data_IF_601849750779
#
_entry.id   IF_601849750779
#
_cell.length_a   1.000
_cell.length_b   1.000
_cell.length_c   1.000
_cell.angle_alpha   90.00
_cell.angle_beta   90.00
_cell.angle_gamma   90.00
#
_symmetry.space_group_name_H-M   'P 1'
#
loop_
_entity.id
_entity.type
_entity.pdbx_description
1 polymer ?
#
# COMPACT_ATOMS: atom_id res chain seq x y z
N UNK A 1 -6.38 -26.21 -5.21
CA UNK A 1 -5.38 -25.43 -6.01
C UNK A 1 -4.43 -24.72 -6.29
N UNK A 2 -3.24 -24.61 -5.96
CA UNK A 2 -2.29 -23.56 -6.13
C UNK A 2 -2.35 -23.34 -8.01
N UNK A 3 -2.66 -21.57 -8.09
CA UNK A 3 -2.80 -20.82 -9.22
C UNK A 3 -1.23 -20.91 -9.61
N UNK A 4 -1.10 -21.70 -11.20
CA UNK A 4 0.04 -21.70 -11.47
C UNK A 4 0.90 -20.06 -11.88
N UNK A 5 1.75 -19.33 -10.61
CA UNK A 5 2.32 -18.51 -11.01
C UNK A 5 4.30 -18.16 -11.49
N UNK A 6 4.23 -19.67 -12.19
CA UNK A 6 5.48 -19.97 -12.12
C UNK A 6 6.18 -19.17 -13.60
N UNK A 7 5.49 -18.69 -14.52
CA UNK A 7 5.76 -18.42 -15.76
C UNK A 7 5.89 -17.21 -16.20
N UNK A 8 5.69 -16.27 -15.35
CA UNK A 8 5.78 -14.47 -15.88
C UNK A 8 6.97 -13.92 -15.62
N UNK A 9 8.01 -13.70 -16.44
CA UNK A 9 9.38 -12.80 -15.98
C UNK A 9 9.03 -11.91 -14.74
N UNK A 10 10.02 -12.19 -13.82
CA UNK A 10 9.66 -11.21 -12.59
C UNK A 10 10.86 -10.13 -12.82
N UNK A 11 10.43 -8.63 -12.97
CA UNK A 11 10.98 -7.66 -12.75
C UNK A 11 11.96 -7.12 -11.50
N UNK A 12 12.80 -8.02 -11.22
CA UNK A 12 13.41 -7.98 -9.87
C UNK A 12 13.91 -6.96 -9.88
N UNK A 13 14.15 -5.31 -10.51
CA UNK A 13 14.63 -4.28 -10.64
C UNK A 13 13.34 -3.60 -10.44
N UNK A 14 12.57 -3.13 -10.70
CA UNK A 14 11.07 -2.64 -10.34
C UNK A 14 10.64 -2.94 -9.16
N UNK A 15 10.37 -4.43 -8.73
CA UNK A 15 10.35 -4.63 -7.35
C UNK A 15 11.45 -4.13 -6.11
N UNK A 16 12.81 -3.74 -6.29
CA UNK A 16 13.58 -3.52 -5.49
C UNK A 16 13.37 -2.23 -5.69
N UNK A 17 13.30 -1.24 -6.56
CA UNK A 17 12.70 0.05 -7.18
C UNK A 17 11.48 0.92 -6.15
N UNK A 18 10.27 -0.44 -6.18
CA UNK A 18 9.65 -0.18 -5.62
C UNK A 18 9.42 -0.16 -4.14
N UNK A 19 9.82 -1.39 -3.32
CA UNK A 19 10.51 -1.39 -1.99
C UNK A 19 11.21 -0.12 -1.30
N UNK A 20 12.12 0.28 -2.25
CA UNK A 20 13.62 1.17 -2.11
C UNK A 20 12.66 2.52 -1.60
N UNK A 21 11.60 2.63 -2.24
CA UNK A 21 11.04 4.10 -2.19
C UNK A 21 9.90 4.38 -1.24
N UNK A 22 9.44 2.92 -0.53
CA UNK A 22 8.41 2.58 0.29
C UNK A 22 9.64 2.54 1.56
N UNK A 23 10.80 2.07 1.45
CA UNK A 23 11.36 2.32 2.97
C UNK A 23 11.85 4.13 3.02
N UNK A 24 12.24 4.56 2.07
CA UNK A 24 12.24 5.85 1.91
C UNK A 24 11.38 6.87 2.59
N UNK A 25 10.13 6.94 1.87
CA UNK A 25 9.06 7.09 3.03
C UNK A 25 8.71 7.00 3.85
N UNK A 26 9.24 5.98 4.69
CA UNK A 26 8.39 5.36 5.78
C UNK A 26 9.47 5.61 6.80
N UNK A 27 11.01 6.00 6.27
CA UNK A 27 11.70 6.52 7.19
C UNK A 27 12.04 8.24 7.87
N UNK A 28 11.20 8.98 6.09
CA UNK A 28 10.92 9.80 6.54
C UNK A 28 9.86 10.65 7.48
N UNK A 29 8.46 9.25 7.12
CA UNK A 29 7.77 9.38 8.08
C UNK A 29 7.80 9.53 9.84
N UNK A 30 8.50 8.31 9.64
CA UNK A 30 9.18 8.02 11.12
C UNK A 30 10.00 9.30 12.01
N UNK A 31 10.91 9.95 11.16
CA UNK A 31 11.99 10.85 11.63
C UNK A 31 10.56 12.32 11.98
N UNK A 32 10.08 12.65 11.31
CA UNK A 32 9.19 13.41 11.33
C UNK A 32 8.35 13.37 12.84
N UNK A 33 7.79 12.16 12.80
CA UNK A 33 6.70 11.44 13.70
C UNK A 33 7.68 11.81 15.00
N UNK A 34 8.98 11.34 15.31
CA UNK A 34 10.24 11.78 16.33
C UNK A 34 9.87 13.30 16.60
N UNK A 35 10.64 14.02 15.90
CA UNK A 35 10.73 14.94 15.60
C UNK A 35 9.96 16.08 16.50
N UNK A 36 8.31 15.45 16.10
CA UNK A 36 6.98 16.14 16.58
C UNK A 36 7.09 15.14 18.36
N UNK A 37 8.17 14.50 18.40
CA UNK A 37 8.18 13.49 19.64
C UNK A 37 7.23 13.15 20.36
N UNK A 38 6.43 12.28 18.96
CA UNK A 38 6.03 11.18 18.82
C UNK A 38 6.87 9.76 18.41
N UNK A 39 6.47 8.77 18.55
CA UNK A 39 6.53 7.28 18.23
C UNK A 39 5.66 7.15 17.04
N UNK A 40 6.68 6.72 16.10
CA UNK A 40 6.11 6.55 14.89
C UNK A 40 4.40 5.89 14.92
N UNK A 41 4.31 4.77 15.68
CA UNK A 41 3.25 3.71 16.26
C UNK A 41 1.71 5.31 16.44
N UNK A 42 2.02 6.34 17.04
CA UNK A 42 1.11 7.22 17.35
C UNK A 42 0.80 8.10 16.33
N UNK A 43 1.47 8.25 15.63
CA UNK A 43 1.23 9.11 14.59
C UNK A 43 0.10 8.26 13.35
N UNK A 44 0.62 7.01 13.21
CA UNK A 44 -0.39 6.04 12.79
C UNK A 44 -2.27 6.06 12.99
N UNK A 45 -1.76 5.55 14.36
CA UNK A 45 -2.94 5.43 14.94
C UNK A 45 -4.04 7.05 14.58
N UNK A 46 -3.30 8.27 14.57
CA UNK A 46 -4.43 9.26 14.93
C UNK A 46 -4.78 9.37 13.36
N UNK A 47 -4.09 8.97 12.40
CA UNK A 47 -4.11 8.66 10.52
C UNK A 47 -5.50 7.97 10.55
N UNK A 48 -5.42 6.65 11.50
CA UNK A 48 -6.26 5.57 10.82
C UNK A 48 -7.44 6.03 11.44
N UNK A 49 -7.25 6.73 12.73
CA UNK A 49 -8.68 7.37 13.39
C UNK A 49 -9.67 8.21 12.44
N UNK A 50 -8.92 9.21 11.66
CA UNK A 50 -9.26 10.26 11.22
C UNK A 50 -9.55 10.00 9.57
N UNK A 51 -8.99 8.75 9.40
CA UNK A 51 -9.11 8.16 8.15
C UNK A 51 -10.23 7.01 7.99
N UNK A 52 -11.05 6.65 8.88
CA UNK A 52 -11.88 5.81 9.01
C UNK A 52 -13.10 6.01 7.62
N UNK A 53 -13.32 5.00 7.24
CA UNK A 53 -14.49 5.32 6.19
C UNK A 53 -15.74 5.14 7.04
N UNK A 54 -16.40 5.87 6.25
CA UNK A 54 -17.81 6.28 6.91
C UNK A 54 -18.68 4.90 7.10
N UNK A 55 -19.35 5.17 8.53
CA UNK A 55 -19.80 3.81 8.92
C UNK A 55 -19.43 3.19 9.63
N UNK A 56 -17.97 2.90 9.29
CA UNK A 56 -16.85 2.23 10.90
C UNK A 56 -16.57 3.06 11.70
N UNK A 57 -17.18 2.39 12.94
CA UNK A 57 -16.43 2.37 14.32
C UNK A 57 -15.33 2.48 14.36
N UNK A 58 -14.82 3.32 15.33
CA UNK A 58 -13.43 3.11 16.13
C UNK A 58 -13.47 2.52 17.04
N UNK A 59 -13.38 1.35 16.80
CA UNK A 59 -13.14 0.71 18.19
C UNK A 59 -11.51 0.14 17.91
N UNK A 60 -11.37 -0.54 19.13
CA UNK A 60 -9.78 -1.21 19.63
C UNK A 60 -9.53 -2.16 18.14
N UNK A 61 -10.69 -2.99 18.00
CA UNK A 61 -10.39 -3.92 17.20
C UNK A 61 -10.49 -3.62 15.43
N UNK A 62 -11.02 -2.91 15.21
CA UNK A 62 -10.61 -2.19 14.01
C UNK A 62 -9.25 -1.06 13.93
N UNK A 63 -9.24 -0.62 14.75
CA UNK A 63 -8.06 0.03 14.55
C UNK A 63 -6.68 -1.11 14.59
N UNK A 64 -6.56 -2.35 15.70
CA UNK A 64 -5.54 -3.11 15.63
C UNK A 64 -5.64 -3.96 14.37
N UNK A 65 -6.58 -4.22 13.50
CA UNK A 65 -6.15 -4.56 12.09
C UNK A 65 -5.84 -3.28 11.02
N UNK A 66 -6.38 -2.19 11.28
CA UNK A 66 -5.92 -1.48 10.04
C UNK A 66 -4.17 -1.13 10.40
N UNK A 67 -3.53 -0.90 11.49
CA UNK A 67 -2.65 -1.00 12.02
C UNK A 67 -1.69 -2.51 11.97
N UNK A 68 -2.27 -3.08 11.30
CA UNK A 68 -2.35 -4.71 11.41
C UNK A 68 -1.12 -5.18 12.89
N UNK A 69 -1.50 -4.93 13.78
CA UNK A 69 -1.05 -5.47 15.36
C UNK A 69 -2.08 -6.12 16.34
N UNK A 70 -1.16 -6.53 17.14
CA UNK A 70 -2.18 -7.09 18.04
C UNK A 70 -3.37 -6.47 19.02
N UNK A 71 -4.46 -6.84 19.39
CA UNK A 71 -5.45 -6.36 19.94
C UNK A 71 -4.47 -5.82 21.40
N UNK A 72 -3.91 -6.67 22.50
CA UNK A 72 -3.06 -5.94 23.12
C UNK A 72 -2.19 -5.11 22.96
N UNK A 73 -1.61 -4.68 21.90
CA UNK A 73 -0.62 -3.73 21.46
C UNK A 73 -1.60 -2.35 21.01
N UNK A 74 -2.77 -3.13 20.61
CA UNK A 74 -3.68 -1.63 19.81
C UNK A 74 -4.09 -0.71 21.46
N UNK A 75 -4.38 -1.56 22.46
CA UNK A 75 -4.99 -1.23 23.83
C UNK A 75 -4.15 -0.18 24.60
N UNK A 76 -2.74 -1.07 24.65
CA UNK A 76 -1.46 -0.30 24.68
C UNK A 76 -1.41 1.25 24.28
N UNK A 77 -1.07 1.08 22.97
CA UNK A 77 -0.91 2.10 22.33
C UNK A 77 -1.85 3.36 22.36
N UNK A 78 -3.07 2.86 22.42
CA UNK A 78 -4.41 3.66 22.88
C UNK A 78 -4.12 4.34 24.02
N UNK A 79 -3.95 3.60 25.68
CA UNK A 79 -3.59 4.20 26.22
C UNK A 79 -2.93 5.02 26.88
N UNK A 80 -1.29 5.09 26.13
CA UNK A 80 -0.38 6.12 25.65
C UNK A 80 -0.58 7.37 25.15
N UNK A 81 -1.72 7.40 24.09
CA UNK A 81 -2.01 8.28 23.35
C UNK A 81 -3.23 8.95 24.61
N UNK A 82 -3.82 8.34 24.72
CA UNK A 82 -4.76 8.78 25.97
C UNK A 82 -3.81 10.00 27.39
N UNK A 83 -3.05 9.39 27.41
CA UNK A 83 -2.41 10.23 28.62
C UNK A 83 -1.72 10.85 28.46
N UNK A 84 -1.37 11.26 26.62
CA UNK A 84 -0.90 12.30 26.38
C UNK A 84 -1.98 13.09 25.95
N UNK A 85 -3.30 13.31 26.16
CA UNK A 85 -4.28 14.01 25.64
C UNK A 85 -4.83 14.02 24.41
N UNK A 86 -4.22 12.90 23.52
CA UNK A 86 -4.21 12.97 21.89
C UNK A 86 -5.67 12.23 21.35
N UNK A 87 -5.99 11.30 22.09
CA UNK A 87 -7.48 10.80 22.04
C UNK A 87 -8.56 10.50 23.20
N UNK A 88 -9.45 10.19 22.98
CA UNK A 88 -10.64 9.88 24.22
C UNK A 88 -11.15 8.81 24.23
N UNK A 89 -11.45 7.87 24.79
CA UNK A 89 -12.26 6.98 24.70
C UNK A 89 -13.45 7.38 25.66
N UNK A 90 -14.28 6.45 24.78
CA UNK A 90 -16.12 6.76 25.38
C UNK A 90 -16.52 5.64 24.84
N UNK A 91 -17.63 5.42 25.87
CA UNK A 91 -18.65 4.01 25.46
C UNK A 91 -19.96 4.66 24.66
N UNK A 92 -19.81 3.89 23.47
CA UNK A 92 -20.86 3.81 22.36
C UNK A 92 -22.28 3.98 22.98
N UNK A 93 -23.05 4.89 22.74
CA UNK A 93 -23.98 5.38 22.79
C UNK A 93 -25.48 4.57 22.46
N UNK A 94 -25.03 3.57 21.82
CA UNK A 94 -25.67 2.00 20.94
C UNK A 94 -25.30 1.29 21.67
N UNK A 95 -24.41 0.59 21.83
CA UNK A 95 -23.60 -0.19 22.57
C UNK A 95 -22.95 0.07 23.38
N UNK A 96 -23.27 0.30 24.59
CA UNK A 96 -22.72 0.60 26.12
C UNK A 96 -21.34 -0.83 26.18
N UNK A 97 -21.10 -2.05 25.60
CA UNK A 97 -19.98 -2.84 25.70
C UNK A 97 -19.17 -2.29 24.95
N UNK A 98 -19.12 -1.45 23.78
CA UNK A 98 -18.19 -1.31 22.97
C UNK A 98 -17.38 0.10 23.44
N UNK A 99 -16.33 0.09 23.16
CA UNK A 99 -15.50 1.64 23.86
C UNK A 99 -14.95 2.16 22.21
N UNK A 100 -15.75 3.09 22.04
CA UNK A 100 -15.14 4.25 20.87
C UNK A 100 -13.97 5.24 21.19
N UNK A 101 -12.92 5.24 20.12
CA UNK A 101 -11.71 5.91 19.96
C UNK A 101 -11.85 7.20 19.38
N UNK A 102 -11.70 8.30 19.90
CA UNK A 102 -11.79 9.76 19.20
C UNK A 102 -10.43 10.71 19.35
N UNK A 103 -10.58 11.18 17.96
CA UNK A 103 -9.61 12.38 18.59
C UNK A 103 -9.59 13.70 19.78
N UNK A 104 -9.05 13.56 20.03
CA UNK A 104 -8.60 15.15 20.66
C UNK A 104 -8.69 16.13 20.10
N UNK A 105 -8.85 17.73 20.26
CA UNK A 105 -8.85 18.82 19.78
C UNK A 105 -6.97 18.74 19.54
N UNK A 106 -6.66 18.91 20.93
CA UNK A 106 -4.75 18.47 20.68
C UNK A 106 -4.65 17.59 19.37
N UNK A 107 -4.99 16.08 19.95
CA UNK A 107 -4.62 15.05 18.62
C UNK A 107 -5.02 15.62 17.22
N UNK A 108 -6.05 16.55 17.03
CA UNK A 108 -5.99 16.97 15.60
C UNK A 108 -5.18 17.96 15.43
N UNK A 109 -5.09 18.90 16.56
CA UNK A 109 -3.91 19.48 15.61
C UNK A 109 -2.55 18.81 15.39
N UNK A 110 -2.15 18.15 16.12
CA UNK A 110 -1.01 17.57 15.83
C UNK A 110 -1.09 16.75 14.64
N UNK A 111 -1.84 15.92 14.60
CA UNK A 111 -2.49 15.07 13.28
C UNK A 111 -1.95 16.08 12.04
N UNK A 112 -2.86 17.19 12.01
CA UNK A 112 -2.61 17.99 10.67
C UNK A 112 -1.72 18.58 10.54
N UNK A 113 -0.92 18.88 11.56
CA UNK A 113 0.47 18.70 11.48
C UNK A 113 1.80 18.36 10.74
N UNK A 114 1.44 17.14 11.08
CA UNK A 114 2.35 15.85 10.54
C UNK A 114 2.24 15.47 9.38
N UNK A 115 0.31 15.15 9.15
CA UNK A 115 -0.39 15.01 8.20
C UNK A 115 0.53 16.42 6.56
N UNK A 116 0.39 17.70 6.93
CA UNK A 116 1.13 18.43 5.92
C UNK A 116 2.40 18.12 5.29
N UNK A 117 3.32 17.34 6.03
CA UNK A 117 4.65 17.45 6.10
C UNK A 117 4.24 16.12 5.30
N UNK A 118 4.20 14.79 5.97
CA UNK A 118 3.76 13.50 4.92
C UNK A 118 2.78 14.29 3.48
N UNK A 119 1.91 14.85 3.16
CA UNK A 119 1.45 14.98 2.35
C UNK A 119 2.89 15.98 0.95
N UNK A 120 3.28 16.49 1.66
CA UNK A 120 4.28 17.66 0.67
C UNK A 120 5.60 16.38 0.49
N UNK A 121 6.10 15.19 1.27
CA UNK A 121 7.09 14.67 1.28
C UNK A 121 6.38 13.89 -0.38
N UNK A 122 5.27 12.91 0.10
CA UNK A 122 4.48 12.42 -0.93
C UNK A 122 4.27 13.07 -2.31
N UNK A 123 4.07 14.22 -2.60
CA UNK A 123 4.26 14.85 -3.85
C UNK A 123 5.94 14.60 -4.51
N UNK A 124 6.79 14.85 -3.59
CA UNK A 124 8.40 14.18 -4.71
C UNK A 124 8.79 12.90 -4.13
N UNK A 125 8.22 12.03 -3.41
CA UNK A 125 8.57 10.37 -3.75
C UNK A 125 7.57 10.02 -4.65
N UNK A 126 6.26 10.65 -4.83
CA UNK A 126 5.13 10.10 -5.46
C UNK A 126 5.58 9.23 -6.39
N UNK A 127 5.49 10.32 -7.38
CA UNK A 127 5.72 9.92 -9.12
C UNK A 127 6.60 8.60 -9.12
N UNK A 128 7.95 8.73 -8.20
CA UNK A 128 8.82 7.42 -8.27
C UNK A 128 8.06 5.85 -8.22
N UNK A 129 7.39 6.32 -6.86
CA UNK A 129 6.46 4.52 -6.18
C UNK A 129 5.65 4.48 -7.23
N UNK A 130 5.28 5.50 -7.86
CA UNK A 130 3.51 4.72 -8.97
C UNK A 130 4.48 4.37 -9.96
N UNK A 131 5.60 4.61 -10.78
CA UNK A 131 6.20 4.24 -11.91
C UNK A 131 6.89 3.52 -11.78
N UNK A 132 7.21 2.64 -10.43
CA UNK A 132 7.62 1.38 -9.78
C UNK A 132 6.97 0.79 -9.85
N UNK A 133 5.52 0.81 -9.33
CA UNK A 133 4.10 0.31 -9.06
C UNK A 133 3.73 -0.81 -10.50
N UNK A 134 3.33 0.29 -11.27
CA UNK A 134 2.97 0.77 -12.75
C UNK A 134 3.93 -0.30 -13.66
N UNK A 135 5.31 -0.42 -13.23
CA UNK A 135 6.38 -1.54 -14.16
C UNK A 135 6.06 -2.81 -13.45
N UNK A 136 6.00 -2.77 -12.31
CA UNK A 136 5.51 -4.34 -12.10
C UNK A 136 4.05 -4.99 -12.84
N UNK A 137 3.33 -4.02 -12.95
CA UNK A 137 1.94 -4.54 -12.88
C UNK A 137 1.85 -4.59 -14.85
N UNK A 138 2.58 -3.62 -15.34
CA UNK A 138 2.64 -4.02 -16.47
C UNK A 138 3.36 -5.31 -17.37
N UNK A 139 4.05 -5.73 -16.23
CA UNK A 139 4.86 -7.08 -16.83
C UNK A 139 3.95 -7.68 -16.80
N UNK A 140 3.17 -7.89 -15.64
CA UNK A 140 1.75 -8.74 -15.69
C UNK A 140 0.88 -9.01 -16.96
N UNK A 141 0.67 -7.97 -17.46
CA UNK A 141 -0.02 -7.44 -19.09
C UNK A 141 0.55 -7.99 -20.10
N UNK A 142 1.40 -8.07 -20.29
CA UNK A 142 2.34 -8.17 -21.26
C UNK A 142 2.56 -9.74 -21.36
N UNK A 143 3.11 -9.76 -20.75
CA UNK A 143 2.73 -11.73 -20.62
C UNK A 143 1.55 -12.74 -20.58
N UNK A 144 0.86 -12.10 -20.09
CA UNK A 144 -1.12 -12.25 -20.50
C UNK A 144 -1.31 -12.38 -21.85
N UNK A 145 -0.52 -11.27 -23.04
CA UNK A 145 -1.16 -11.05 -24.26
C UNK A 145 -0.76 -12.61 -24.97
N UNK A 146 -1.77 -13.12 -25.62
CA UNK A 146 -1.36 -13.93 -26.63
C UNK A 146 -0.39 -13.89 -27.65
N UNK A 147 0.45 -14.39 -27.92
CA UNK A 147 1.27 -14.68 -29.10
C UNK A 147 0.76 -14.73 -30.16
N UNK A 148 0.35 -14.05 -30.91
CA UNK A 148 -0.35 -14.04 -32.09
C UNK A 148 0.58 -14.51 -33.09
N UNK A 149 0.59 -15.77 -33.72
CA UNK A 149 1.31 -16.95 -34.17
C UNK A 149 1.79 -16.50 -35.59
N UNK A 150 3.01 -16.49 -35.69
CA UNK A 150 3.45 -15.87 -37.03
C UNK A 150 2.82 -16.63 -38.27
N UNK A 151 2.36 -16.54 -39.18
CA UNK A 151 1.95 -16.75 -39.91
C UNK A 151 3.52 -17.85 -40.53
N UNK A 152 2.56 -19.58 -41.21
CA UNK A 152 4.29 -20.03 -41.72
C UNK A 152 4.21 -19.17 -43.05
N UNK A 153 5.47 -19.01 -43.60
CA UNK A 153 5.73 -19.15 -44.73
C UNK A 153 5.61 -20.54 -45.32
N UNK A 154 4.47 -20.77 -46.03
CA UNK A 154 4.56 -21.58 -47.46
C UNK A 154 5.51 -21.82 -47.87
N UNK A 155 6.60 -22.86 -48.32
CA UNK A 155 7.58 -22.56 -48.77
C UNK A 155 6.94 -23.34 -50.49
N UNK A 156 7.00 -22.08 -51.58
CA UNK A 156 6.45 -22.39 -52.46
C UNK A 156 7.58 -22.26 -53.33
N UNK A 157 8.38 -23.51 -53.44
CA UNK A 157 9.08 -23.96 -54.57
C UNK A 157 9.89 -25.32 -54.97
N UNK A 158 9.13 -25.69 -55.40
CA UNK A 158 9.02 -27.43 -55.89
C UNK A 158 8.15 -27.54 -56.85
N UNK A 159 8.00 -26.95 -58.78
CA UNK A 159 7.69 -27.41 -60.13
C UNK A 159 8.19 -26.94 -60.69
N UNK A 160 9.34 -27.65 -61.23
CA UNK A 160 9.45 -27.41 -62.29
C UNK A 160 10.94 -27.70 -62.81
N UNK A 161 11.00 -29.06 -62.78
CA UNK A 161 12.37 -29.63 -64.06
C UNK A 161 11.77 -31.01 -64.15
N UNK A 162 10.85 -31.26 -65.33
CA UNK A 162 11.31 -31.75 -66.00
C UNK A 162 10.11 -31.54 -67.75
N UNK A 163 10.84 -31.55 -68.67
CA UNK A 163 10.41 -31.45 -69.70
C UNK A 163 11.23 -31.16 -70.72
N UNK A 164 12.50 -31.25 -71.02
CA UNK A 164 13.58 -31.26 -72.39
C UNK A 164 14.02 -32.32 -72.46
N UNK A 165 13.68 -33.28 -73.22
CA UNK A 165 13.93 -34.17 -74.14
C UNK A 165 13.85 -35.08 -75.12
N UNK A 166 13.00 -34.52 -76.09
CA UNK A 166 13.15 -34.89 -77.43
C UNK A 166 12.93 -34.07 -78.55
#
# INVERSE_FOLDING_TARGET
>A
MPSNHQDLPIDYRALAEFRYQIRRFLRFSEQVAREAGLEPQHYQLLLALKGLPEGRKATITELAERLQIQHHSAVELINRLTERDLVRKQRDPLDQRQVIISLTSHGETVLRTLAAYHRAELQIVGPALVAALQAILQDTVQAAAPQEAEPRRENADQVDQEHQEL
#
